data_IF_110510753532
#
_entry.id   IF_110510753532
#
_cell.length_a   1.000
_cell.length_b   1.000
_cell.length_c   1.000
_cell.angle_alpha   90.00
_cell.angle_beta   90.00
_cell.angle_gamma   90.00
#
_symmetry.space_group_name_H-M   'P 1'
#
loop_
_entity.id
_entity.type
_entity.pdbx_description
1 polymer ?
#
# COMPACT_ATOMS: atom_id res chain seq x y z
N UNK A 1 6.22 -7.01 20.73
CA UNK A 1 5.52 -6.47 21.58
C UNK A 1 4.01 -6.73 21.03
N UNK A 2 2.88 -7.62 21.03
CA UNK A 2 0.91 -7.76 19.97
C UNK A 2 0.85 -6.67 20.41
N UNK A 3 0.91 -5.05 19.77
CA UNK A 3 0.22 -3.95 20.10
C UNK A 3 0.26 -3.42 18.58
N UNK A 4 -1.24 -2.62 18.86
CA UNK A 4 -1.69 -2.02 17.42
C UNK A 4 -1.36 -0.94 17.52
N UNK A 5 -0.28 -0.51 16.87
CA UNK A 5 0.32 1.00 17.38
C UNK A 5 -0.63 1.91 16.20
N UNK A 6 -1.25 1.66 15.12
CA UNK A 6 -2.34 2.55 14.62
C UNK A 6 -3.68 3.03 15.25
N UNK A 7 -3.76 2.00 16.11
CA UNK A 7 -4.71 1.95 17.12
C UNK A 7 -4.39 3.70 18.09
N UNK A 8 -3.06 3.52 19.23
CA UNK A 8 -2.76 3.87 19.61
C UNK A 8 -2.59 5.29 19.26
N UNK A 9 -1.90 5.53 17.84
CA UNK A 9 -1.90 6.88 16.81
C UNK A 9 -3.39 7.72 16.77
N UNK A 10 -3.90 6.82 15.95
CA UNK A 10 -5.22 7.24 16.49
C UNK A 10 -6.66 8.52 17.69
N UNK A 11 -5.99 7.03 18.20
CA UNK A 11 -6.52 7.33 19.93
C UNK A 11 -6.01 8.75 20.29
N UNK A 12 -4.58 8.30 20.20
CA UNK A 12 -3.96 9.83 21.06
C UNK A 12 -3.84 11.31 20.32
N UNK A 13 -4.43 10.90 19.00
CA UNK A 13 -4.59 12.71 18.08
C UNK A 13 -5.72 12.43 18.33
N UNK A 14 -6.77 12.10 18.42
CA UNK A 14 -8.22 12.36 18.73
C UNK A 14 -8.53 13.39 20.27
N UNK A 15 -7.55 11.90 21.13
CA UNK A 15 -7.91 12.66 22.97
C UNK A 15 -7.37 13.88 22.91
N UNK A 16 -6.74 14.70 21.98
CA UNK A 16 -6.07 15.71 21.99
C UNK A 16 -6.40 17.14 21.26
N UNK A 17 -7.58 16.52 20.22
CA UNK A 17 -8.52 17.47 19.27
C UNK A 17 -8.37 17.43 17.73
N UNK A 18 -6.86 16.76 17.57
CA UNK A 18 -6.11 17.03 16.16
C UNK A 18 -7.33 15.89 15.37
N UNK A 19 -7.05 16.04 14.06
CA UNK A 19 -7.33 14.99 12.83
C UNK A 19 -6.44 14.43 12.93
N UNK A 20 -6.56 13.53 12.46
CA UNK A 20 -5.44 11.70 12.43
C UNK A 20 -5.64 11.40 11.25
N UNK A 21 -4.92 11.57 10.40
CA UNK A 21 -4.07 11.46 8.81
C UNK A 21 -3.31 9.91 8.79
N UNK A 22 -3.38 9.16 8.08
CA UNK A 22 -2.52 7.58 7.75
C UNK A 22 -2.04 7.75 6.39
N UNK A 23 -0.59 7.58 6.48
CA UNK A 23 -0.22 6.83 5.40
C UNK A 23 -0.38 5.72 4.24
N UNK A 24 -0.23 5.53 3.48
CA UNK A 24 -0.10 4.21 2.86
C UNK A 24 0.47 3.77 1.82
N UNK A 25 1.23 3.02 1.87
CA UNK A 25 2.13 2.77 0.78
C UNK A 25 1.35 1.82 -0.47
N UNK A 26 1.10 2.51 -1.97
CA UNK A 26 0.47 0.85 -2.60
C UNK A 26 1.67 0.21 -3.37
N UNK A 27 2.90 0.54 -2.40
CA UNK A 27 4.21 -0.17 -3.14
C UNK A 27 4.46 -1.29 -2.14
N UNK A 28 4.37 -2.91 -1.95
CA UNK A 28 4.80 -3.46 -1.23
C UNK A 28 5.74 -4.30 -1.52
N UNK A 29 7.24 -4.14 -1.24
CA UNK A 29 8.46 -5.28 -1.82
C UNK A 29 8.32 -6.19 -0.90
N UNK A 30 7.51 -6.12 0.21
CA UNK A 30 7.32 -7.87 1.33
C UNK A 30 5.92 -8.57 0.40
N UNK A 31 5.23 -8.15 0.18
CA UNK A 31 4.33 -8.97 -0.94
C UNK A 31 4.60 -9.90 -2.02
N UNK A 32 4.73 -10.97 -1.84
CA UNK A 32 5.26 -11.93 -2.81
C UNK A 32 4.87 -11.65 -4.71
N UNK A 33 3.27 -11.27 -4.23
CA UNK A 33 2.38 -10.43 -5.70
C UNK A 33 2.46 -9.61 -6.24
N UNK A 34 3.71 -8.29 -5.51
CA UNK A 34 4.02 -7.24 -5.48
C UNK A 34 4.72 -7.29 -6.48
N UNK A 35 4.28 -6.16 -7.57
CA UNK A 35 5.15 -5.84 -8.86
C UNK A 35 5.09 -7.14 -10.00
N UNK A 36 4.20 -7.58 -10.25
CA UNK A 36 3.87 -8.74 -11.04
C UNK A 36 3.44 -8.51 -12.53
N UNK A 37 3.18 -7.17 -13.02
CA UNK A 37 2.90 -6.43 -13.99
C UNK A 37 3.34 -5.00 -14.41
N UNK A 38 3.96 -4.68 -15.87
CA UNK A 38 4.69 -3.43 -15.95
C UNK A 38 3.76 -2.67 -16.16
N UNK A 39 3.95 -1.35 -15.70
CA UNK A 39 2.79 -0.31 -15.93
C UNK A 39 3.14 0.58 -17.59
N UNK A 40 2.10 0.19 -18.22
CA UNK A 40 2.45 0.25 -19.92
C UNK A 40 3.18 1.71 -20.37
N UNK A 41 2.81 2.24 -19.71
CA UNK A 41 3.61 4.00 -19.32
C UNK A 41 4.38 4.34 -18.39
N UNK A 42 5.78 3.95 -18.02
CA UNK A 42 6.35 3.75 -16.36
C UNK A 42 6.50 5.39 -16.42
N UNK A 43 6.27 6.20 -15.46
CA UNK A 43 6.51 7.24 -14.95
C UNK A 43 8.38 7.58 -14.82
N UNK A 44 8.81 6.73 -14.62
CA UNK A 44 10.66 6.13 -14.41
C UNK A 44 10.78 5.45 -14.98
N UNK A 45 11.04 5.52 -16.77
CA UNK A 45 11.51 4.72 -17.37
C UNK A 45 12.82 4.10 -17.14
N UNK A 46 13.60 5.02 -16.00
CA UNK A 46 14.97 4.38 -16.06
C UNK A 46 14.84 3.57 -14.90
N UNK A 47 13.68 3.07 -13.91
CA UNK A 47 13.65 1.92 -12.75
C UNK A 47 13.26 0.52 -13.43
N UNK A 48 12.45 0.36 -14.88
CA UNK A 48 11.51 -0.53 -14.99
C UNK A 48 12.44 -1.71 -14.91
N UNK A 49 13.63 -1.99 -15.09
CA UNK A 49 14.69 -2.98 -14.81
C UNK A 49 14.73 -3.52 -13.45
N UNK A 50 14.62 -2.22 -12.28
CA UNK A 50 14.83 -2.75 -11.08
C UNK A 50 13.33 -3.87 -10.13
N UNK A 51 14.22 -4.67 -9.84
CA UNK A 51 13.15 -5.85 -9.26
C UNK A 51 12.44 -5.56 -8.42
N UNK A 52 12.94 -4.31 -7.60
CA UNK A 52 12.03 -3.68 -6.64
C UNK A 52 10.58 -2.71 -6.70
N UNK A 53 10.74 -2.13 -8.35
CA UNK A 53 9.51 -1.46 -8.97
C UNK A 53 9.15 -2.24 -10.24
N UNK A 54 9.45 -3.11 -10.72
CA UNK A 54 8.80 -3.97 -11.96
C UNK A 54 9.27 -5.07 -12.46
N UNK A 55 8.56 -6.25 -12.48
CA UNK A 55 8.56 -7.43 -12.88
C UNK A 55 9.63 -7.91 -14.05
N UNK A 56 10.37 -8.70 -13.66
CA UNK A 56 11.65 -8.74 -14.76
C UNK A 56 10.42 -9.04 -16.40
N UNK A 57 11.75 -8.66 -18.03
CA UNK A 57 10.75 -8.40 -18.80
C UNK A 57 10.03 -9.70 -19.46
N UNK A 58 9.09 -9.76 -19.91
CA UNK A 58 8.41 -10.80 -20.75
C UNK A 58 7.98 -11.72 -19.42
N UNK A 59 7.98 -11.49 -17.90
CA UNK A 59 7.38 -12.49 -16.61
C UNK A 59 6.40 -11.95 -15.92
N UNK A 60 5.22 -11.29 -16.99
CA UNK A 60 3.91 -10.59 -16.32
C UNK A 60 2.92 -11.61 -15.85
N UNK A 61 2.29 -11.70 -14.71
CA UNK A 61 1.45 -12.32 -14.27
C UNK A 61 0.27 -11.41 -13.42
N UNK A 62 -0.40 -11.58 -14.45
CA UNK A 62 -1.83 -10.52 -14.60
C UNK A 62 -2.85 -11.57 -12.93
N UNK A 63 -2.91 -12.74 -12.67
CA UNK A 63 -2.94 -13.00 -12.06
C UNK A 63 -2.59 -13.01 -10.29
N UNK A 64 -1.70 -13.02 -10.41
CA UNK A 64 -0.89 -12.44 -9.12
C UNK A 64 -1.07 -10.92 -9.37
N UNK A 65 -0.77 -10.86 -9.68
CA UNK A 65 -1.64 -8.75 -9.90
C UNK A 65 -2.67 -8.23 -8.96
N UNK A 66 -3.79 -9.56 -9.83
CA UNK A 66 -5.43 -8.79 -8.66
C UNK A 66 -5.60 -9.94 -7.76
N UNK A 67 -4.77 -10.70 -7.74
CA UNK A 67 -4.30 -11.42 -5.94
C UNK A 67 -3.86 -9.92 -4.60
N UNK A 68 -2.38 -9.16 -5.55
CA UNK A 68 -1.55 -8.10 -4.87
C UNK A 68 -3.45 -6.91 -4.47
N UNK A 69 -4.19 -6.72 -5.76
CA UNK A 69 -5.10 -5.83 -5.72
C UNK A 69 -6.02 -6.15 -4.67
N UNK A 70 -6.52 -7.02 -4.72
CA UNK A 70 -7.25 -7.70 -3.26
C UNK A 70 -6.94 -7.63 -1.96
N UNK A 71 -6.00 -8.11 -1.66
CA UNK A 71 -4.88 -7.64 -0.68
C UNK A 71 -4.86 -6.40 -0.22
N UNK A 72 -4.60 -5.49 -0.80
CA UNK A 72 -4.20 -3.23 -1.10
C UNK A 72 -5.37 -3.49 -0.66
N UNK A 73 -6.54 -3.88 -1.54
CA UNK A 73 -8.05 -2.99 -1.10
C UNK A 73 -8.66 -4.07 0.09
N UNK A 74 -8.19 -5.08 1.01
CA UNK A 74 -8.43 -5.47 1.75
C UNK A 74 -7.62 -4.69 2.98
N UNK A 75 -6.56 -4.22 3.14
CA UNK A 75 -5.66 -3.53 3.85
C UNK A 75 -6.47 -1.82 4.39
N UNK A 76 -7.00 -1.35 2.54
CA UNK A 76 -7.36 0.28 2.80
C UNK A 76 -8.64 0.17 3.29
N UNK A 77 -9.67 -1.09 3.31
CA UNK A 77 -10.68 -1.20 3.72
C UNK A 77 -10.51 -1.30 5.75
N UNK A 78 -9.96 -1.98 5.76
CA UNK A 78 -9.26 -1.82 7.09
C UNK A 78 -9.05 -0.35 7.83
N UNK A 79 -8.27 -0.12 7.02
CA UNK A 79 -7.70 0.95 7.90
C UNK A 79 -9.02 2.06 7.94
N UNK A 80 -10.08 2.61 6.96
CA UNK A 80 -10.89 3.00 6.77
C UNK A 80 -12.07 2.67 7.82
N UNK A 81 -12.27 1.54 7.71
CA UNK A 81 -13.64 1.15 8.23
C UNK A 81 -12.62 0.82 10.46
N UNK A 82 -11.60 0.10 10.76
CA UNK A 82 -11.22 0.60 11.47
C UNK A 82 -10.58 1.49 12.57
N UNK A 83 -10.23 2.12 11.52
CA UNK A 83 -9.63 3.62 12.22
C UNK A 83 -10.00 4.73 11.92
N UNK A 84 -10.36 5.32 10.51
CA UNK A 84 -11.42 6.03 10.34
C UNK A 84 -10.42 7.45 10.34
N UNK A 85 -9.82 7.37 9.08
CA UNK A 85 -9.04 8.72 9.15
C UNK A 85 -9.34 9.58 8.32
N UNK A 86 -9.25 11.03 9.07
CA UNK A 86 -9.12 12.14 8.08
C UNK A 86 -8.71 12.67 6.85
N UNK A 87 -7.56 11.86 6.96
CA UNK A 87 -6.95 12.02 5.57
C UNK A 87 -5.90 10.30 4.99
N UNK A 88 -6.37 9.97 4.11
CA UNK A 88 -5.88 8.76 3.34
C UNK A 88 -4.83 9.17 2.30
N UNK A 89 -3.33 9.11 3.02
CA UNK A 89 -2.27 9.66 1.91
C UNK A 89 -1.67 8.56 1.30
N UNK A 90 -1.62 8.64 -0.14
CA UNK A 90 -1.66 7.03 -0.59
C UNK A 90 0.30 7.95 -1.38
N UNK A 91 0.80 6.76 -1.80
CA UNK A 91 2.19 6.65 -2.29
C UNK A 91 2.44 5.17 -3.20
N UNK A 92 3.53 5.21 -3.65
CA UNK A 92 4.12 4.61 -4.35
C UNK A 92 3.53 3.71 -5.66
#
# INVERSE_FOLDING_TARGET
AGRDLVAEYVSAMRARGLRAGLYYSHSDWNHPDYASVRHPRPPHPELVDSPYVSPAPGAEDPLAWERYLDYRDGQVCELLTRFGPDLLWFDG
#
